data_IF_451905069019
#
_entry.id   IF_451905069019
#
_cell.length_a   1.000
_cell.length_b   1.000
_cell.length_c   1.000
_cell.angle_alpha   90.00
_cell.angle_beta   90.00
_cell.angle_gamma   90.00
#
_symmetry.space_group_name_H-M   'P 1'
#
loop_
_entity.id
_entity.type
_entity.pdbx_description
1 polymer ?
#
# COMPACT_ATOMS: atom_id res chain seq x y z
N UNK A 1 4.16 -4.56 -3.31
CA UNK A 1 3.96 -3.97 -4.27
C UNK A 1 4.13 -2.14 -4.28
N UNK A 2 5.00 -2.09 -5.10
CA UNK A 2 4.92 -0.18 -5.56
C UNK A 2 4.30 -0.12 -6.55
N UNK A 3 3.79 1.51 -6.66
CA UNK A 3 3.11 2.01 -7.86
C UNK A 3 3.87 3.20 -7.50
N UNK A 4 3.76 3.83 -9.24
CA UNK A 4 3.54 5.25 -9.46
C UNK A 4 2.04 5.61 -8.77
N UNK A 5 2.49 7.33 -7.85
CA UNK A 5 1.42 7.27 -7.36
C UNK A 5 0.56 8.49 -8.04
N UNK A 6 0.81 9.01 -9.30
CA UNK A 6 -0.10 9.91 -10.13
C UNK A 6 -0.57 8.96 -11.29
N UNK A 7 -0.13 7.99 -11.86
CA UNK A 7 -1.06 6.66 -12.33
C UNK A 7 -1.16 5.65 -11.62
N UNK A 8 -0.97 5.54 -10.58
CA UNK A 8 -1.49 4.20 -9.72
C UNK A 8 -1.11 2.79 -10.58
N UNK A 9 -0.11 2.53 -11.66
CA UNK A 9 0.16 1.45 -12.24
C UNK A 9 1.46 1.13 -11.29
N UNK A 10 1.82 -0.07 -11.78
CA UNK A 10 3.30 -0.95 -11.28
C UNK A 10 4.02 -0.44 -11.56
N UNK A 11 5.48 -0.26 -10.97
CA UNK A 11 6.26 0.39 -11.54
C UNK A 11 7.03 -0.53 -12.19
N UNK A 12 7.98 -1.04 -13.25
CA UNK A 12 8.61 -2.14 -14.19
C UNK A 12 9.89 -2.06 -12.98
N UNK A 13 10.36 -3.20 -13.15
CA UNK A 13 11.70 -3.63 -12.85
C UNK A 13 12.55 -2.80 -13.39
N UNK A 14 12.56 -2.82 -14.95
CA UNK A 14 13.53 -2.47 -15.42
C UNK A 14 14.14 -0.96 -14.97
N UNK A 15 12.96 -0.02 -14.31
CA UNK A 15 12.93 1.41 -13.86
C UNK A 15 13.53 1.37 -13.09
N UNK A 16 13.40 0.70 -11.86
CA UNK A 16 13.76 0.64 -10.57
C UNK A 16 15.11 -0.11 -10.35
N UNK A 17 15.66 -0.59 -11.61
CA UNK A 17 17.32 -1.31 -11.98
C UNK A 17 18.16 -0.18 -12.03
N UNK A 18 17.56 0.68 -13.39
CA UNK A 18 18.11 2.01 -13.97
C UNK A 18 18.26 2.98 -13.12
N UNK A 19 17.56 2.99 -11.73
CA UNK A 19 17.39 4.20 -11.22
C UNK A 19 18.56 4.10 -9.99
N UNK A 20 18.70 2.69 -9.50
CA UNK A 20 19.36 2.09 -8.54
C UNK A 20 21.08 2.34 -9.39
N UNK A 21 20.99 2.31 -10.52
CA UNK A 21 22.66 2.39 -11.40
C UNK A 21 22.92 4.15 -11.17
N UNK A 22 21.35 4.62 -11.57
CA UNK A 22 21.73 6.27 -11.66
C UNK A 22 22.17 6.83 -10.09
N UNK A 23 21.49 6.33 -9.39
CA UNK A 23 22.20 6.67 -7.81
C UNK A 23 23.23 5.70 -7.02
N UNK A 24 24.03 5.35 -7.96
CA UNK A 24 25.12 4.25 -7.82
C UNK A 24 24.87 3.63 -6.66
N UNK A 25 23.78 2.76 -6.41
CA UNK A 25 23.51 2.01 -5.26
C UNK A 25 24.71 0.91 -5.43
N UNK A 26 25.26 0.69 -4.26
CA UNK A 26 26.30 -1.00 -4.03
C UNK A 26 25.15 -1.51 -3.42
N UNK A 27 25.23 -2.65 -3.96
CA UNK A 27 24.74 -3.84 -3.07
C UNK A 27 25.50 -4.80 -2.44
N UNK A 28 25.70 -5.34 -1.54
CA UNK A 28 26.42 -5.98 -1.16
C UNK A 28 25.60 -7.67 -0.24
N UNK A 29 26.75 -8.38 -1.18
CA UNK A 29 26.20 -9.77 -0.86
C UNK A 29 26.09 -10.41 0.12
N UNK A 30 27.11 -10.02 1.19
CA UNK A 30 26.52 -10.62 2.46
C UNK A 30 25.70 -9.89 3.50
N UNK A 31 24.63 -8.75 2.85
CA UNK A 31 23.67 -8.36 3.77
C UNK A 31 22.33 -9.01 3.30
N UNK A 32 21.42 -8.77 3.70
CA UNK A 32 20.01 -9.95 3.54
C UNK A 32 19.20 -8.57 2.43
N UNK A 33 18.36 -9.06 1.81
CA UNK A 33 18.10 -8.18 0.77
C UNK A 33 16.93 -7.55 1.25
N UNK A 34 16.29 -7.81 2.43
CA UNK A 34 15.16 -7.06 3.27
C UNK A 34 16.28 -5.50 3.67
N UNK A 35 16.40 -5.49 4.10
CA UNK A 35 17.72 -4.93 4.63
C UNK A 35 18.13 -3.40 3.73
N UNK A 36 18.84 -4.14 2.87
CA UNK A 36 19.09 -3.96 1.46
C UNK A 36 18.09 -3.07 0.69
N UNK A 37 16.76 -3.64 0.57
CA UNK A 37 16.30 -2.73 0.36
C UNK A 37 15.10 -1.64 1.16
N UNK A 38 15.40 -1.95 2.50
CA UNK A 38 14.64 -1.01 3.53
C UNK A 38 15.62 0.59 3.41
N UNK A 39 17.06 0.29 3.31
CA UNK A 39 18.11 1.39 2.39
C UNK A 39 17.98 1.83 1.23
N UNK A 40 17.32 1.24 0.63
CA UNK A 40 17.35 1.53 -1.05
C UNK A 40 16.10 2.16 -1.48
N UNK A 41 14.84 1.86 -0.47
CA UNK A 41 13.37 2.58 -0.96
C UNK A 41 13.63 3.80 -0.59
N UNK A 42 13.93 4.37 0.71
CA UNK A 42 14.15 6.32 0.74
C UNK A 42 15.21 6.76 -0.36
N UNK A 43 16.30 6.47 -0.71
CA UNK A 43 17.19 6.88 -1.94
C UNK A 43 16.21 6.76 -3.19
N UNK A 44 15.57 5.86 -3.28
CA UNK A 44 14.83 5.44 -4.52
C UNK A 44 13.51 6.06 -4.77
N UNK A 45 13.37 6.78 -3.70
CA UNK A 45 12.10 7.91 -3.62
C UNK A 45 12.53 9.68 -4.06
N UNK A 46 13.58 9.90 -3.59
CA UNK A 46 14.01 11.23 -3.94
C UNK A 46 14.52 10.94 -6.20
N UNK A 47 14.60 9.82 -6.64
CA UNK A 47 14.91 9.60 -8.27
C UNK A 47 13.38 9.45 -8.51
N UNK A 48 12.51 8.63 -7.87
CA UNK A 48 11.45 8.24 -8.60
C UNK A 48 10.39 8.26 -7.79
N UNK A 49 9.24 8.90 -8.44
CA UNK A 49 7.93 9.01 -7.42
C UNK A 49 7.71 7.31 -6.98
N UNK A 50 7.31 7.12 -6.03
CA UNK A 50 6.81 5.59 -5.78
C UNK A 50 6.58 5.39 -4.36
N UNK A 51 4.74 4.81 -4.34
CA UNK A 51 4.51 4.73 -3.17
C UNK A 51 4.00 2.90 -3.15
N UNK A 52 3.99 3.08 -1.79
CA UNK A 52 2.78 1.06 -1.49
C UNK A 52 1.38 1.31 -2.00
N UNK A 53 1.84 0.14 -2.67
CA UNK A 53 -0.04 -0.15 -3.56
C UNK A 53 -0.74 -0.22 -2.27
N UNK A 54 -1.98 1.00 -2.15
CA UNK A 54 -2.66 0.24 -1.46
C UNK A 54 -3.93 -0.55 -2.14
N UNK A 55 -4.91 -1.22 -1.28
CA UNK A 55 -5.65 -1.85 -2.00
C UNK A 55 -7.09 -1.31 -1.05
N UNK A 56 -7.95 -1.24 -2.38
CA UNK A 56 -9.20 -0.91 -1.86
C UNK A 56 -10.00 -2.43 -1.87
N UNK A 57 -11.05 -1.65 -0.75
CA UNK A 57 -11.43 -3.29 0.15
C UNK A 57 -13.02 -2.87 0.11
N UNK A 58 -13.69 -3.92 -0.25
CA UNK A 58 -15.41 -3.75 -0.04
C UNK A 58 -15.45 -4.74 0.87
N UNK A 59 -16.55 -4.11 1.95
CA UNK A 59 -16.82 -4.81 2.96
C UNK A 59 -18.63 -4.87 3.22
N UNK A 60 -18.97 -5.76 2.87
CA UNK A 60 -20.36 -5.72 3.28
C UNK A 60 -20.97 -6.98 4.67
N UNK A 61 -21.66 -6.48 5.29
CA UNK A 61 -22.48 -7.28 6.20
C UNK A 61 -23.45 -6.87 7.12
N UNK A 62 -23.82 -7.84 7.58
CA UNK A 62 -25.16 -7.76 8.56
C UNK A 62 -25.22 -6.53 10.02
N UNK A 63 -26.05 -6.03 10.16
CA UNK A 63 -26.26 -5.21 11.14
C UNK A 63 -25.86 -5.84 12.63
N UNK A 64 -25.87 -6.92 12.64
CA UNK A 64 -25.28 -7.71 14.06
C UNK A 64 -24.47 -7.59 13.99
N UNK A 65 -23.72 -8.63 13.10
CA UNK A 65 -21.90 -8.40 13.53
C UNK A 65 -20.99 -7.19 13.30
N UNK A 66 -21.83 -6.08 12.18
CA UNK A 66 -21.28 -4.80 11.81
C UNK A 66 -21.17 -3.99 13.46
N UNK A 67 -21.69 -4.01 14.05
CA UNK A 67 -21.53 -3.24 15.68
C UNK A 67 -20.30 -2.88 16.33
N UNK A 68 -19.91 -5.17 16.50
CA UNK A 68 -18.85 -5.46 17.14
C UNK A 68 -17.05 -5.09 16.10
N UNK A 69 -17.44 -5.45 14.72
CA UNK A 69 -16.55 -5.52 13.78
C UNK A 69 -16.08 -4.13 13.43
N UNK A 70 -17.19 -3.24 13.17
CA UNK A 70 -16.76 -1.78 12.96
C UNK A 70 -15.46 -1.30 13.50
N UNK A 71 -15.34 -0.87 15.02
CA UNK A 71 -14.56 -0.56 15.39
C UNK A 71 -12.79 -1.54 15.40
N UNK A 72 -13.00 -2.64 15.41
CA UNK A 72 -11.95 -2.88 14.69
C UNK A 72 -11.54 -3.16 12.94
N UNK A 73 -12.31 -3.41 12.28
CA UNK A 73 -11.82 -2.88 10.71
C UNK A 73 -11.59 -1.48 10.99
N UNK A 74 -12.00 -0.15 11.77
CA UNK A 74 -12.02 0.64 11.16
C UNK A 74 -10.20 1.16 11.57
N UNK A 75 -9.59 0.31 12.26
CA UNK A 75 -8.40 0.51 13.42
C UNK A 75 -7.34 -0.40 12.26
N UNK A 76 -8.03 -1.53 11.31
CA UNK A 76 -6.79 -1.69 10.06
C UNK A 76 -7.34 -0.88 9.13
N UNK A 77 -8.21 -0.49 8.45
CA UNK A 77 -8.03 0.72 7.11
C UNK A 77 -6.65 1.82 7.55
N UNK A 78 -6.04 1.79 6.25
CA UNK A 78 -5.26 3.29 6.13
C UNK A 78 -6.29 4.92 5.87
N UNK A 79 -7.58 4.21 4.85
CA UNK A 79 -8.71 5.29 4.59
C UNK A 79 -9.93 5.07 4.28
N UNK A 80 -10.77 5.65 4.61
CA UNK A 80 -12.64 5.39 4.76
C UNK A 80 -12.42 6.11 3.93
N UNK A 81 -13.41 5.47 2.89
CA UNK A 81 -13.59 6.44 1.69
C UNK A 81 -15.23 6.58 1.68
N UNK A 82 -15.90 4.87 1.88
CA UNK A 82 -17.66 5.27 1.92
C UNK A 82 -17.90 4.29 3.28
N UNK A 83 -18.69 4.47 3.85
CA UNK A 83 -19.68 3.90 5.00
C UNK A 83 -20.87 4.20 4.98
N UNK A 84 -21.55 3.18 4.38
CA UNK A 84 -23.49 3.56 4.66
C UNK A 84 -23.92 2.44 5.53
N UNK A 85 -24.89 2.79 6.93
CA UNK A 85 -25.71 2.47 7.37
C UNK A 85 -26.93 2.04 6.77
N UNK A 86 -27.55 0.92 6.22
CA UNK A 86 -28.93 0.76 5.32
C UNK A 86 -29.24 -0.20 6.06
N UNK A 87 -31.22 -0.52 6.06
CA UNK A 87 -31.76 -1.20 7.17
C UNK A 87 -31.23 -2.23 7.07
N UNK A 88 -30.63 -2.82 6.40
CA UNK A 88 -29.89 -4.57 6.35
C UNK A 88 -28.90 -5.04 6.85
N UNK A 89 -27.65 -4.00 6.89
CA UNK A 89 -26.63 -3.88 7.08
C UNK A 89 -25.48 -2.80 7.02
N UNK A 90 -24.16 -2.91 7.47
CA UNK A 90 -23.04 -2.11 7.13
C UNK A 90 -22.66 -2.45 5.73
N UNK A 91 -22.29 -1.44 4.78
CA UNK A 91 -21.22 -0.98 3.67
C UNK A 91 -20.00 -0.64 3.66
N UNK A 92 -19.51 -0.90 3.81
CA UNK A 92 -17.93 0.27 3.99
C UNK A 92 -16.91 -0.23 2.40
N UNK A 93 -16.54 1.17 1.87
CA UNK A 93 -14.92 0.45 1.31
C UNK A 93 -14.16 1.68 1.84
N UNK A 94 -13.11 0.90 1.74
CA UNK A 94 -11.66 1.38 2.69
C UNK A 94 -10.50 0.63 1.80
N UNK A 95 -9.38 1.96 1.96
CA UNK A 95 -7.96 1.37 1.94
C UNK A 95 -7.28 0.84 2.97
N UNK A 96 -6.41 -0.09 2.27
CA UNK A 96 -5.92 -1.11 3.37
C UNK A 96 -4.13 -0.52 2.68
#
# INVERSE_FOLDING_TARGET
MVVNPDTKRPIPTSVIDKALHELHFSLKPNRNAKQQALEAIPKLREAIRLERAKMRIRIAMPSHEAKITHSRLKALFSELELEDWAEGGLEMVSLF
#
